data_IF_545284161613
#
_entry.id   IF_545284161613
#
_cell.length_a   1.000
_cell.length_b   1.000
_cell.length_c   1.000
_cell.angle_alpha   90.00
_cell.angle_beta   90.00
_cell.angle_gamma   90.00
#
_symmetry.space_group_name_H-M   'P 1'
#
loop_
_entity.id
_entity.type
_entity.pdbx_description
1 polymer ?
#
# COMPACT_ATOMS: atom_id res chain seq x y z
N UNK A 1 -22.20 -5.82 -8.12
CA UNK A 1 -20.72 -5.77 -8.83
C UNK A 1 -20.52 -6.55 -10.34
N UNK A 2 -20.13 -5.76 -11.41
CA UNK A 2 -19.73 -6.07 -13.06
C UNK A 2 -18.69 -7.06 -12.03
N UNK A 3 -18.40 -8.17 -12.89
CA UNK A 3 -17.32 -9.05 -12.44
C UNK A 3 -15.68 -8.48 -12.67
N UNK A 4 -15.11 -8.62 -11.85
CA UNK A 4 -13.25 -7.63 -11.84
C UNK A 4 -12.73 -8.38 -13.14
N UNK A 5 -12.04 -8.22 -14.08
CA UNK A 5 -11.94 -8.45 -14.88
C UNK A 5 -10.17 -9.01 -14.70
N UNK A 6 -9.47 -7.52 -13.97
CA UNK A 6 -8.29 -7.31 -13.69
C UNK A 6 -7.72 -7.10 -12.63
N UNK A 7 -8.61 -7.30 -11.64
CA UNK A 7 -8.44 -8.07 -10.16
C UNK A 7 -9.38 -9.02 -9.95
N UNK A 8 -8.64 -9.50 -7.94
CA UNK A 8 -9.40 -10.81 -7.51
C UNK A 8 -9.70 -9.81 -6.08
N UNK A 9 -10.45 -10.03 -5.22
CA UNK A 9 -10.84 -9.32 -4.63
C UNK A 9 -11.31 -10.65 -3.70
N UNK A 10 -10.66 -11.01 -2.45
CA UNK A 10 -10.81 -12.21 -1.34
C UNK A 10 -11.12 -11.57 0.19
N UNK A 11 -12.00 -12.00 0.72
CA UNK A 11 -12.37 -11.44 2.04
C UNK A 11 -12.36 -12.76 3.31
N UNK A 12 -11.07 -12.82 4.08
CA UNK A 12 -10.79 -13.72 5.11
C UNK A 12 -11.36 -12.46 6.54
N UNK A 13 -12.29 -12.86 6.99
CA UNK A 13 -12.77 -12.44 8.30
C UNK A 13 -13.06 -10.63 8.10
N UNK A 14 -12.09 -10.36 8.68
CA UNK A 14 -11.89 -8.86 8.67
C UNK A 14 -10.32 -8.48 7.90
N UNK A 15 -10.01 -9.02 7.16
CA UNK A 15 -9.25 -8.75 6.26
C UNK A 15 -9.53 -8.73 4.88
N UNK A 16 -9.19 -7.73 4.17
CA UNK A 16 -9.34 -7.90 2.49
C UNK A 16 -7.97 -8.49 1.50
N UNK A 17 -8.02 -9.27 1.13
CA UNK A 17 -7.23 -9.77 -0.21
C UNK A 17 -7.40 -9.01 -0.97
N UNK A 18 -6.68 -8.13 -1.59
CA UNK A 18 -6.58 -7.56 -3.39
C UNK A 18 -5.49 -8.15 -4.32
N UNK A 19 -5.72 -8.73 -5.69
CA UNK A 19 -4.67 -9.62 -6.16
C UNK A 19 -4.78 -8.82 -7.71
N UNK A 20 -3.81 -8.16 -7.74
CA UNK A 20 -3.79 -7.76 -9.29
C UNK A 20 -3.78 -8.52 -10.38
N UNK A 21 -4.43 -8.80 -11.05
CA UNK A 21 -4.77 -9.93 -12.03
C UNK A 21 -4.46 -10.06 -13.40
N UNK A 22 -3.46 -9.56 -13.76
CA UNK A 22 -2.78 -9.35 -15.72
C UNK A 22 -1.42 -10.12 -15.11
N UNK A 23 -1.63 -11.68 -14.81
CA UNK A 23 -0.04 -11.98 -14.98
C UNK A 23 0.81 -12.20 -16.53
N UNK A 24 -0.06 -12.42 -17.24
CA UNK A 24 0.19 -12.18 -18.96
C UNK A 24 1.30 -11.32 -19.14
N UNK A 25 1.34 -10.07 -18.43
CA UNK A 25 1.40 -8.72 -19.13
C UNK A 25 2.20 -7.94 -17.84
N UNK A 26 2.79 -9.23 -16.45
CA UNK A 26 3.41 -8.98 -15.73
C UNK A 26 2.88 -7.76 -14.62
N UNK A 27 1.63 -8.32 -14.72
CA UNK A 27 0.23 -7.46 -14.06
C UNK A 27 0.28 -5.63 -14.23
N UNK A 28 0.82 -5.60 -15.27
CA UNK A 28 0.45 -4.17 -16.28
C UNK A 28 -0.79 -3.54 -15.86
N UNK A 29 -0.39 -2.03 -15.22
CA UNK A 29 -2.25 -1.57 -15.68
C UNK A 29 -2.43 -0.21 -16.30
N UNK A 30 -3.30 -0.69 -16.78
CA UNK A 30 -4.34 0.28 -17.83
C UNK A 30 -5.37 0.76 -17.43
N UNK A 31 -6.00 2.02 -17.61
CA UNK A 31 -7.31 2.60 -16.69
C UNK A 31 -8.04 1.69 -16.49
N UNK A 32 -8.55 0.59 -16.61
CA UNK A 32 -9.80 -0.23 -16.31
C UNK A 32 -9.16 -0.44 -15.40
N UNK A 33 -7.99 -1.35 -15.28
CA UNK A 33 -7.28 -2.03 -14.16
C UNK A 33 -6.95 -1.34 -12.91
N UNK A 34 -6.63 -0.06 -13.01
CA UNK A 34 -6.73 1.03 -11.99
C UNK A 34 -7.87 1.40 -11.65
N UNK A 35 -9.07 1.40 -12.14
CA UNK A 35 -10.04 1.56 -11.86
C UNK A 35 -10.81 0.40 -10.88
N UNK A 36 -10.75 -0.92 -11.24
CA UNK A 36 -10.98 -2.04 -10.27
C UNK A 36 -10.25 -1.94 -9.08
N UNK A 37 -9.56 -1.55 -9.57
CA UNK A 37 -8.32 -1.70 -8.20
C UNK A 37 -8.75 0.02 -6.96
N UNK A 38 -9.06 0.55 -7.28
CA UNK A 38 -9.53 1.68 -7.02
C UNK A 38 -10.66 1.81 -6.52
N UNK A 39 -11.80 0.86 -6.87
CA UNK A 39 -12.98 0.39 -6.40
C UNK A 39 -13.14 -0.51 -5.19
N UNK A 40 -12.12 -1.66 -5.24
CA UNK A 40 -12.27 -2.34 -4.16
C UNK A 40 -11.43 -1.39 -2.96
N UNK A 41 -10.86 -0.70 -2.83
CA UNK A 41 -10.01 0.19 -2.29
C UNK A 41 -11.33 1.31 -1.93
N UNK A 42 -11.94 1.85 -2.68
CA UNK A 42 -13.08 2.21 -2.34
C UNK A 42 -13.94 1.65 -1.36
N UNK A 43 -14.41 0.27 -1.46
CA UNK A 43 -15.11 -0.46 -0.56
C UNK A 43 -14.70 -0.85 0.74
N UNK A 44 -13.07 -1.10 0.42
CA UNK A 44 -12.64 -1.29 2.12
C UNK A 44 -12.06 -0.32 2.64
N UNK A 45 -12.69 1.20 2.09
CA UNK A 45 -12.20 2.12 3.19
C UNK A 45 -13.78 2.32 3.20
N UNK A 46 -14.55 2.26 3.18
CA UNK A 46 -16.25 2.63 3.45
C UNK A 46 -16.96 1.28 3.82
N UNK A 47 -16.36 0.12 4.30
CA UNK A 47 -16.71 -1.13 4.38
C UNK A 47 -16.32 -1.04 6.58
N UNK A 48 -16.90 -1.43 7.14
CA UNK A 48 -16.76 -0.94 9.05
C UNK A 48 -16.08 -2.38 9.36
N UNK A 49 -16.63 -3.80 8.36
CA UNK A 49 -16.49 -4.36 8.91
C UNK A 49 -14.90 -4.96 8.65
N UNK A 50 -13.96 -4.64 7.54
CA UNK A 50 -12.90 -4.33 6.72
C UNK A 50 -11.92 -3.70 7.81
N UNK A 51 -11.00 -4.02 8.84
CA UNK A 51 -9.72 -3.50 9.28
C UNK A 51 -8.33 -3.52 8.33
N UNK A 52 -7.74 -4.36 7.84
CA UNK A 52 -7.06 -4.01 7.14
C UNK A 52 -7.20 -4.86 6.18
N UNK A 53 -6.29 -4.63 4.84
CA UNK A 53 -5.45 -5.22 3.48
C UNK A 53 -4.35 -5.68 3.19
N UNK A 54 -4.34 -6.45 2.09
CA UNK A 54 -3.19 -7.30 1.50
C UNK A 54 -3.53 -6.58 0.47
N UNK A 55 -2.13 -6.27 -0.53
CA UNK A 55 -2.07 -6.52 -1.72
C UNK A 55 -1.01 -7.07 -2.37
N UNK A 56 -1.23 -7.72 -3.35
CA UNK A 56 0.10 -8.73 -4.05
C UNK A 56 -0.29 -9.12 -5.54
N UNK A 57 0.31 -9.75 -6.59
CA UNK A 57 -0.18 -9.68 -7.83
C UNK A 57 -0.10 -11.33 -7.57
N UNK A 58 -0.72 -11.34 -8.87
CA UNK A 58 -1.15 -12.83 -9.26
C UNK A 58 0.18 -13.52 -10.19
N UNK A 59 0.37 -14.77 -9.96
CA UNK A 59 1.44 -15.76 -10.33
C UNK A 59 2.38 -15.03 -9.62
N UNK A 60 4.10 -15.56 -10.01
CA UNK A 60 4.91 -15.85 -9.36
C UNK A 60 5.89 -14.51 -9.81
N UNK A 61 5.81 -14.15 -10.78
CA UNK A 61 6.77 -13.16 -11.58
C UNK A 61 6.80 -12.11 -11.52
N UNK A 62 5.69 -11.48 -10.87
CA UNK A 62 5.52 -9.71 -10.63
C UNK A 62 4.24 -9.39 -9.95
N UNK A 63 4.93 -8.49 -8.63
CA UNK A 63 3.80 -7.90 -7.88
C UNK A 63 2.72 -6.81 -9.35
N UNK A 64 3.67 -5.99 -9.76
CA UNK A 64 3.21 -5.16 -10.91
C UNK A 64 4.41 -4.40 -11.28
N UNK A 65 4.37 -4.73 -13.04
CA UNK A 65 5.49 -3.72 -13.17
C UNK A 65 5.31 -2.42 -13.78
N UNK A 66 4.14 -2.15 -13.59
CA UNK A 66 4.15 -0.64 -13.72
C UNK A 66 2.90 -0.12 -14.69
N UNK A 67 2.79 1.05 -15.40
CA UNK A 67 2.25 1.40 -16.38
C UNK A 67 2.10 0.22 -17.88
N UNK A 68 0.91 -0.60 -18.61
CA UNK A 68 1.10 -0.63 -19.64
C UNK A 68 0.97 0.37 -20.73
N UNK A 69 2.42 0.56 -21.10
CA UNK A 69 2.98 1.40 -21.84
C UNK A 69 2.54 0.84 -23.42
N UNK A 70 2.24 -0.29 -23.55
CA UNK A 70 1.73 -0.64 -25.03
C UNK A 70 0.17 0.26 -25.51
N UNK A 71 -0.44 -0.10 -24.21
CA UNK A 71 -2.10 0.38 -24.40
C UNK A 71 -1.76 1.87 -24.39
N UNK A 72 -0.61 2.56 -23.55
CA UNK A 72 -0.39 4.01 -23.47
C UNK A 72 -0.15 4.39 -24.80
N UNK A 73 0.34 3.78 -25.44
CA UNK A 73 1.31 4.43 -26.93
C UNK A 73 -0.22 4.16 -28.41
N UNK A 74 -0.80 3.28 -27.93
CA UNK A 74 -2.00 2.87 -28.81
C UNK A 74 -3.34 3.50 -28.43
N UNK A 75 -3.96 4.21 -27.19
CA UNK A 75 -4.27 5.38 -26.84
C UNK A 75 -3.62 6.69 -27.74
N UNK A 76 -2.93 6.98 -27.10
CA UNK A 76 -2.06 8.16 -27.31
C UNK A 76 -2.26 8.15 -29.14
N UNK A 77 -1.62 7.65 -29.94
CA UNK A 77 -2.03 7.38 -31.41
C UNK A 77 -3.31 7.69 -31.79
N UNK A 78 -4.19 6.83 -31.20
CA UNK A 78 -5.62 6.58 -31.97
C UNK A 78 -5.97 8.33 -31.31
N UNK A 79 -5.70 8.70 -30.22
CA UNK A 79 -6.80 10.09 -29.72
C UNK A 79 -5.87 11.32 -29.16
N UNK A 80 -4.64 11.49 -29.20
CA UNK A 80 -3.89 12.06 -29.12
C UNK A 80 -3.55 12.27 -27.02
N UNK A 81 -4.33 11.77 -26.87
CA UNK A 81 -4.68 11.98 -25.23
C UNK A 81 -3.68 10.91 -24.37
N UNK A 82 -3.56 11.35 -22.76
CA UNK A 82 -2.79 10.28 -22.20
C UNK A 82 -3.78 9.90 -21.45
N UNK A 83 -3.54 8.48 -21.34
CA UNK A 83 -4.62 7.82 -20.25
C UNK A 83 -4.69 8.81 -18.87
N UNK A 84 -5.71 8.63 -18.52
CA UNK A 84 -5.97 9.25 -16.70
C UNK A 84 -5.81 8.36 -15.65
N UNK A 85 -5.08 8.50 -14.36
CA UNK A 85 -5.50 7.58 -13.56
C UNK A 85 -6.80 7.97 -12.94
N UNK A 86 -7.42 6.93 -11.76
CA UNK A 86 -8.21 7.33 -11.48
C UNK A 86 -8.31 8.60 -10.27
N UNK A 87 -9.06 9.54 -9.47
CA UNK A 87 -8.66 10.50 -8.56
C UNK A 87 -7.79 9.71 -7.19
N UNK A 88 -7.85 8.74 -6.61
CA UNK A 88 -7.23 7.76 -5.66
C UNK A 88 -5.85 7.92 -6.59
N UNK A 89 -5.55 8.22 -7.18
CA UNK A 89 -4.34 7.45 -8.16
C UNK A 89 -3.70 6.08 -8.75
N UNK A 90 -2.48 5.77 -8.69
CA UNK A 90 -2.33 4.48 -9.64
C UNK A 90 -2.29 3.62 -8.68
N UNK A 91 -3.16 2.39 -9.46
CA UNK A 91 -3.57 1.06 -8.45
C UNK A 91 -4.86 1.28 -7.31
N UNK A 92 -5.26 2.70 -7.66
CA UNK A 92 -6.19 3.07 -6.39
C UNK A 92 -5.84 3.73 -5.13
N UNK A 93 -4.38 3.51 -4.97
CA UNK A 93 -3.33 4.15 -3.86
C UNK A 93 -2.70 4.76 -3.77
N UNK A 94 -1.98 5.22 -4.95
CA UNK A 94 -1.04 6.34 -4.67
C UNK A 94 -1.12 7.83 -4.13
N UNK A 95 -2.61 8.11 -4.51
CA UNK A 95 -3.22 9.60 -4.32
C UNK A 95 -3.93 9.21 -2.87
N UNK A 96 -4.72 7.88 -2.34
CA UNK A 96 -5.56 7.82 -1.21
C UNK A 96 -4.72 8.19 0.10
N UNK A 97 -4.46 9.30 0.75
CA UNK A 97 -4.09 10.31 1.58
C UNK A 97 -5.61 10.39 2.84
N UNK A 98 -6.45 9.74 2.28
CA UNK A 98 -7.38 9.40 3.47
C UNK A 98 -7.93 7.95 3.86
N UNK A 99 -7.14 7.06 3.42
CA UNK A 99 -7.16 6.17 4.24
C UNK A 99 -6.57 5.54 4.88
N UNK A 100 -6.77 5.86 6.09
CA UNK A 100 -6.38 5.48 8.02
C UNK A 100 -6.34 4.14 8.29
N UNK A 101 -7.17 2.97 7.05
CA UNK A 101 -6.98 1.93 7.62
C UNK A 101 -5.47 1.08 7.30
N UNK A 102 -4.86 0.41 7.87
CA UNK A 102 -3.46 -0.32 7.26
C UNK A 102 -3.65 -1.00 6.28
N UNK A 103 -2.81 -1.13 5.03
CA UNK A 103 -2.49 -2.15 3.90
C UNK A 103 -1.37 -2.58 4.02
N UNK A 104 -1.39 -3.54 3.62
CA UNK A 104 0.48 -4.73 3.69
C UNK A 104 0.12 -4.88 2.15
N UNK A 105 1.53 -4.85 1.51
CA UNK A 105 2.41 -5.09 0.38
C UNK A 105 2.85 -5.88 0.08
N UNK A 106 2.16 -7.35 -0.38
CA UNK A 106 2.84 -8.25 -0.81
C UNK A 106 3.21 -8.98 -1.58
N UNK A 107 4.95 -8.38 -2.42
CA UNK A 107 5.50 -8.12 -3.15
C UNK A 107 6.16 -9.52 -3.20
N UNK A 108 5.35 -10.23 -4.57
CA UNK A 108 5.65 -11.45 -5.15
C UNK A 108 6.53 -12.03 -6.13
N UNK A 109 7.11 -10.66 -6.64
CA UNK A 109 8.13 -10.50 -7.71
C UNK A 109 9.02 -9.08 -8.44
N UNK A 110 8.76 -8.75 -9.38
CA UNK A 110 8.79 -7.29 -9.73
C UNK A 110 8.18 -6.54 -9.68
N UNK A 111 8.40 -5.55 -8.83
CA UNK A 111 7.44 -4.24 -8.48
C UNK A 111 8.48 -3.06 -9.57
N UNK A 112 8.04 -2.38 -10.92
CA UNK A 112 8.70 -1.26 -10.71
C UNK A 112 7.69 -0.32 -11.49
N UNK A 113 8.37 1.08 -11.65
CA UNK A 113 7.96 2.51 -11.88
C UNK A 113 6.24 2.41 -10.86
N UNK A 114 5.22 2.41 -11.29
CA UNK A 114 3.94 2.56 -11.09
C UNK A 114 3.71 1.40 -10.04
N UNK A 115 4.16 0.28 -10.08
CA UNK A 115 3.45 -0.98 -8.75
C UNK A 115 4.99 -1.04 -7.75
N UNK A 116 6.12 -0.35 -8.07
CA UNK A 116 7.00 -0.16 -6.67
C UNK A 116 6.24 1.21 -6.36
N UNK A 117 5.49 1.89 -6.86
CA UNK A 117 4.35 3.36 -6.24
C UNK A 117 3.65 3.17 -5.29
N UNK A 118 3.23 2.00 -6.14
CA UNK A 118 2.15 1.36 -5.16
C UNK A 118 2.19 0.34 -3.77
N UNK A 119 3.89 -0.20 -3.57
CA UNK A 119 4.15 -0.90 -3.19
C UNK A 119 4.56 0.70 -1.71
N UNK A 120 4.88 0.98 -1.96
CA UNK A 120 5.77 2.38 -1.65
C UNK A 120 4.60 3.11 -0.84
N UNK A 121 3.21 2.97 -1.48
CA UNK A 121 1.76 3.98 -0.72
C UNK A 121 1.28 2.68 0.39
N UNK A 122 1.91 1.84 0.63
CA UNK A 122 1.60 0.74 1.34
C UNK A 122 1.90 0.37 2.97
N UNK A 123 1.53 0.71 4.18
CA UNK A 123 1.78 1.01 5.12
C UNK A 123 3.30 -0.15 5.78
N UNK A 124 3.01 -1.22 5.49
CA UNK A 124 4.23 -2.32 5.27
C UNK A 124 4.41 -3.12 3.89
N UNK A 125 5.86 -3.33 3.71
CA UNK A 125 5.84 -3.93 2.94
C UNK A 125 6.31 -5.23 2.59
N UNK A 126 6.56 -6.48 2.94
CA UNK A 126 6.90 -7.74 2.46
C UNK A 126 7.15 -7.94 1.38
N UNK A 127 8.21 -8.70 1.27
CA UNK A 127 9.09 -8.87 -0.29
C UNK A 127 9.29 -10.75 -0.25
N UNK A 128 8.89 -11.05 -1.29
CA UNK A 128 9.93 -12.63 -1.49
C UNK A 128 11.18 -11.98 -1.85
N UNK A 129 12.00 -12.95 -1.92
CA UNK A 129 13.43 -13.31 -2.13
C UNK A 129 14.15 -12.92 -3.36
N UNK A 130 12.44 -13.19 -3.90
CA UNK A 130 12.81 -13.09 -5.73
C UNK A 130 12.81 -11.93 -6.22
N UNK A 131 12.09 -10.66 -5.16
CA UNK A 131 11.34 -9.50 -5.99
C UNK A 131 12.92 -8.53 -6.08
N UNK A 132 12.23 -7.80 -6.71
CA UNK A 132 13.24 -6.72 -7.37
C UNK A 132 12.35 -5.31 -7.94
N UNK A 133 13.17 -4.09 -6.95
CA UNK A 133 12.73 -2.56 -7.43
C UNK A 133 12.91 -2.04 -8.32
N UNK A 134 12.55 -0.80 -8.77
CA UNK A 134 13.12 -0.02 -9.55
C UNK A 134 11.83 1.54 -9.97
N UNK A 135 12.19 2.43 -9.19
CA UNK A 135 11.51 3.38 -10.51
C UNK A 135 12.39 3.69 -12.12
N UNK A 136 12.39 3.03 -12.80
CA UNK A 136 12.87 3.14 -14.37
C UNK A 136 12.40 4.45 -15.55
N UNK A 137 11.57 5.03 -14.51
CA UNK A 137 10.77 6.04 -15.44
C UNK A 137 11.90 6.93 -16.34
N UNK A 138 13.14 7.67 -15.62
CA UNK A 138 13.92 8.21 -16.58
C UNK A 138 14.53 7.23 -17.87
N UNK A 139 14.61 6.31 -17.91
CA UNK A 139 14.71 5.25 -19.43
C UNK A 139 14.30 5.93 -19.89
N UNK A 140 13.29 5.89 -19.85
CA UNK A 140 11.94 6.15 -20.78
C UNK A 140 11.39 7.54 -20.98
N UNK A 141 11.92 8.73 -20.37
CA UNK A 141 11.81 10.35 -20.36
C UNK A 141 10.57 10.74 -19.77
N UNK A 142 10.17 9.32 -18.61
CA UNK A 142 8.98 9.69 -17.83
C UNK A 142 9.67 10.05 -16.43
N UNK A 143 9.04 10.30 -15.10
CA UNK A 143 9.69 10.39 -13.88
C UNK A 143 8.59 9.06 -12.91
N UNK A 144 8.89 9.20 -12.08
CA UNK A 144 7.64 8.13 -10.73
C UNK A 144 6.58 9.44 -10.10
N UNK A 145 6.03 9.58 -11.01
CA UNK A 145 4.85 10.98 -10.65
C UNK A 145 3.48 10.62 -9.88
N UNK A 146 3.47 8.45 -9.84
CA UNK A 146 2.47 8.38 -8.71
C UNK A 146 3.18 8.01 -7.31
N UNK A 147 3.78 9.06 -7.00
CA UNK A 147 4.47 9.51 -5.63
C UNK A 147 5.54 9.14 -5.16
N UNK A 148 6.28 8.13 -6.05
CA UNK A 148 7.72 7.53 -5.73
C UNK A 148 8.80 8.66 -5.30
N UNK A 149 8.90 9.65 -6.63
CA UNK A 149 9.80 10.53 -5.66
C UNK A 149 9.40 10.77 -4.46
N UNK A 150 8.79 11.19 -4.16
CA UNK A 150 8.43 11.29 -3.02
C UNK A 150 8.25 10.48 -1.56
N UNK A 151 7.61 9.27 -1.40
CA UNK A 151 7.63 8.55 -0.59
C UNK A 151 9.01 7.98 -0.53
N UNK A 152 9.77 7.62 -1.51
CA UNK A 152 10.99 6.52 -1.60
C UNK A 152 12.02 7.85 -0.34
N UNK A 153 12.08 8.99 -1.02
CA UNK A 153 12.86 10.07 -0.56
C UNK A 153 13.04 10.27 0.88
N UNK A 154 11.52 9.90 1.35
CA UNK A 154 10.66 9.87 3.03
C UNK A 154 11.49 8.57 3.56
N UNK A 155 11.53 7.83 3.40
CA UNK A 155 11.51 6.45 3.54
C UNK A 155 12.69 6.01 4.18
N UNK A 156 13.50 6.43 2.74
CA UNK A 156 15.17 6.17 2.64
C UNK A 156 16.22 7.10 2.78
N UNK A 157 17.84 7.20 2.83
CA UNK A 157 18.09 8.39 3.27
C UNK A 157 18.30 8.98 1.94
N UNK A 158 18.57 10.01 1.62
CA UNK A 158 18.11 10.88 0.06
C UNK A 158 18.73 10.75 -0.84
N UNK A 159 20.37 10.13 -0.37
CA UNK A 159 21.85 10.21 -1.23
C UNK A 159 21.03 8.48 -2.28
N UNK A 160 20.83 7.78 -1.32
CA UNK A 160 20.60 6.12 -1.71
C UNK A 160 19.04 6.35 -2.82
N UNK A 161 18.11 7.06 -2.41
CA UNK A 161 16.60 7.43 -2.98
C UNK A 161 17.33 8.06 -4.37
N UNK A 162 18.10 9.00 -4.25
CA UNK A 162 18.55 9.63 -5.73
C UNK A 162 19.14 8.63 -6.36
N UNK A 163 20.01 7.76 -5.81
CA UNK A 163 20.85 7.00 -7.07
C UNK A 163 20.07 5.88 -7.07
N UNK A 164 18.92 5.65 -7.06
CA UNK A 164 17.72 4.69 -7.52
C UNK A 164 16.93 5.27 -8.40
N UNK A 165 16.55 6.57 -8.24
CA UNK A 165 15.70 7.27 -9.32
C UNK A 165 16.31 8.00 -10.48
N UNK A 166 17.57 7.79 -10.33
CA UNK A 166 18.22 8.94 -11.54
C UNK A 166 18.98 7.82 -12.20
N UNK A 167 18.78 6.91 -11.85
CA UNK A 167 19.56 5.29 -12.80
C UNK A 167 18.51 4.49 -13.26
N UNK A 168 17.58 5.15 -12.67
CA UNK A 168 16.86 3.46 -13.04
C UNK A 168 17.03 2.45 -12.61
N UNK A 169 18.14 1.93 -11.70
CA UNK A 169 18.50 1.09 -11.44
C UNK A 169 17.53 -0.01 -10.62
N UNK A 170 17.60 -1.28 -11.00
CA UNK A 170 16.82 -2.49 -9.99
C UNK A 170 17.66 -2.64 -8.81
N UNK A 171 16.97 -2.84 -7.32
CA UNK A 171 16.99 -3.03 -6.08
C UNK A 171 16.66 -4.25 -5.69
N UNK A 172 17.40 -5.51 -5.27
CA UNK A 172 16.83 -6.61 -4.67
C UNK A 172 16.00 -6.51 -3.50
N UNK A 173 15.06 -7.79 -3.23
CA UNK A 173 14.68 -7.56 -1.92
C UNK A 173 15.11 -7.47 -0.73
N UNK A 174 16.50 -8.13 -0.14
CA UNK A 174 17.50 -7.95 0.49
C UNK A 174 17.94 -6.39 0.87
N UNK A 175 18.83 -6.02 -0.34
CA UNK A 175 18.75 -4.55 -0.52
C UNK A 175 17.70 -3.55 0.21
N UNK A 176 16.68 -3.81 -0.68
CA UNK A 176 15.31 -3.28 -0.21
C UNK A 176 15.31 -2.88 1.05
N UNK A 177 15.60 -4.07 1.67
CA UNK A 177 15.38 -4.52 3.35
C UNK A 177 16.67 -3.72 4.30
N UNK A 178 17.69 -3.75 3.42
CA UNK A 178 18.83 -3.32 4.30
C UNK A 178 19.14 -1.35 3.72
N UNK A 179 17.69 -1.57 2.91
CA UNK A 179 17.60 0.45 3.22
C UNK A 179 16.34 1.19 3.50
N UNK A 180 16.12 0.07 3.94
CA UNK A 180 15.01 0.28 4.91
C UNK A 180 13.21 0.50 4.55
N UNK A 181 13.15 0.40 3.29
CA UNK A 181 11.73 0.29 2.59
C UNK A 181 11.34 -1.29 2.48
N UNK A 182 11.65 -1.97 2.79
CA UNK A 182 10.93 -3.71 2.99
C UNK A 182 11.44 -3.82 4.77
N UNK A 183 10.33 -4.13 4.83
CA UNK A 183 9.89 -4.97 6.41
C UNK A 183 10.35 -6.28 6.71
N UNK A 184 10.22 -7.00 5.68
CA UNK A 184 10.30 -7.96 6.12
C UNK A 184 10.62 -8.83 4.20
N UNK A 185 11.98 -9.67 4.41
CA UNK A 185 12.29 -10.33 3.35
C UNK A 185 12.24 -12.46 3.56
N UNK A 186 11.46 -13.07 2.93
CA UNK A 186 11.08 -14.46 3.05
C UNK A 186 10.92 -15.11 1.68
N UNK A 187 11.14 -16.98 2.13
CA UNK A 187 11.07 -17.29 0.57
C UNK A 187 9.96 -16.99 -0.18
N UNK A 188 9.94 -17.07 -1.77
CA UNK A 188 8.40 -16.58 -1.98
C UNK A 188 7.51 -17.48 -2.00
N UNK A 189 7.73 -18.85 -2.11
CA UNK A 189 6.50 -19.52 -1.04
C UNK A 189 5.81 -19.23 0.54
N UNK A 190 6.49 -18.60 1.14
CA UNK A 190 6.33 -17.86 2.77
C UNK A 190 5.56 -17.01 2.63
N UNK A 191 5.50 -15.72 1.39
CA UNK A 191 5.45 -14.67 1.18
C UNK A 191 3.70 -14.67 1.92
N UNK A 192 3.01 -14.89 1.33
CA UNK A 192 1.28 -14.91 1.81
C UNK A 192 1.10 -15.21 3.24
N UNK A 193 1.73 -16.25 4.13
CA UNK A 193 1.67 -16.79 5.00
C UNK A 193 1.96 -15.59 6.06
N UNK A 194 3.55 -14.99 5.55
CA UNK A 194 4.21 -14.05 6.65
C UNK A 194 3.13 -12.64 6.47
N UNK A 195 2.67 -12.43 5.25
CA UNK A 195 1.69 -11.24 5.20
C UNK A 195 0.42 -12.08 6.25
N UNK A 196 -0.39 -12.79 5.88
CA UNK A 196 -1.28 -13.28 7.25
C UNK A 196 -0.69 -13.02 8.23
N UNK A 197 0.68 -13.88 8.65
CA UNK A 197 0.94 -13.20 10.03
C UNK A 197 0.96 -11.82 10.52
N UNK A 198 1.45 -11.01 9.49
CA UNK A 198 1.67 -9.16 10.10
C UNK A 198 -0.05 -9.02 10.21
N UNK A 199 -1.26 -9.16 9.59
CA UNK A 199 -2.08 -8.87 9.32
C UNK A 199 -3.09 -9.47 10.51
N UNK A 200 -2.64 -10.50 10.86
CA UNK A 200 -3.32 -11.47 12.32
C UNK A 200 -2.54 -10.65 13.07
N UNK A 201 -1.42 -9.96 13.53
CA UNK A 201 -0.89 -9.12 14.43
C UNK A 201 -1.49 -7.66 14.85
N UNK A 202 -1.79 -7.40 13.16
CA UNK A 202 -3.13 -6.23 13.42
C UNK A 202 -4.32 -6.23 14.00
N UNK A 203 -4.74 -7.52 13.65
CA UNK A 203 -6.37 -7.76 13.94
C UNK A 203 -6.22 -8.15 15.52
N UNK A 204 -5.14 -8.36 15.99
CA UNK A 204 -5.20 -8.73 17.60
C UNK A 204 -5.34 -7.10 18.23
N UNK A 205 -5.11 -6.12 17.52
CA UNK A 205 -5.41 -4.65 18.24
C UNK A 205 -6.44 -3.81 17.83
N UNK A 206 -6.61 -2.61 18.39
CA UNK A 206 -7.97 -2.13 18.02
C UNK A 206 -8.13 -1.56 16.68
N UNK A 207 -8.93 -1.56 16.47
CA UNK A 207 -8.95 -0.85 14.92
C UNK A 207 -8.98 0.93 14.98
N UNK A 208 -9.69 1.27 16.33
CA UNK A 208 -9.82 2.83 16.13
C UNK A 208 -8.13 3.21 16.89
N UNK A 209 -7.36 2.42 17.13
CA UNK A 209 -6.14 2.66 17.70
C UNK A 209 -5.06 2.56 16.55
N UNK A 210 -5.31 1.75 15.85
CA UNK A 210 -4.39 1.59 14.36
C UNK A 210 -4.93 3.10 13.56
N UNK A 211 -5.88 3.13 13.22
CA UNK A 211 -6.63 4.44 12.43
C UNK A 211 -5.63 5.42 13.37
N UNK A 212 -5.93 5.88 14.36
CA UNK A 212 -5.49 6.95 14.81
C UNK A 212 -4.18 7.15 14.96
N UNK A 213 -3.32 6.10 14.99
CA UNK A 213 -1.98 5.88 15.03
C UNK A 213 -1.50 6.17 13.48
N UNK A 214 -2.16 5.29 12.36
CA UNK A 214 -1.61 5.86 11.21
C UNK A 214 -1.86 7.31 10.66
N UNK A 215 -2.95 7.46 11.22
CA UNK A 215 -3.60 9.37 10.70
C UNK A 215 -2.56 10.18 11.49
N UNK A 216 -2.14 9.72 12.75
CA UNK A 216 -1.38 11.33 13.41
C UNK A 216 -0.36 11.14 12.90
N UNK A 217 0.50 9.98 12.81
CA UNK A 217 2.09 9.21 11.93
C UNK A 217 2.02 10.29 10.23
N UNK A 218 1.03 9.33 10.10
CA UNK A 218 1.50 10.17 8.07
C UNK A 218 1.33 12.01 8.16
N UNK A 219 0.02 12.48 8.98
CA UNK A 219 -0.43 13.55 8.91
C UNK A 219 1.04 14.56 9.78
N UNK A 220 1.34 13.64 10.64
CA UNK A 220 2.87 14.58 11.50
C UNK A 220 4.13 14.82 10.63
N UNK A 221 4.07 13.75 9.36
CA UNK A 221 5.42 13.86 8.68
C UNK A 221 5.21 15.55 8.00
N UNK A 222 4.00 16.21 7.86
CA UNK A 222 4.51 17.22 7.37
C UNK A 222 4.52 18.70 8.33
N UNK A 223 4.37 18.49 9.28
CA UNK A 223 4.37 19.36 10.32
C UNK A 223 6.42 19.16 11.18
N UNK A 224 6.91 20.17 10.42
CA UNK A 224 8.12 20.28 10.54
C UNK A 224 9.04 20.54 12.28
N UNK A 225 7.77 21.05 13.14
CA UNK A 225 8.37 21.54 14.38
C UNK A 225 7.75 20.13 15.61
N UNK A 226 8.10 18.83 16.18
CA UNK A 226 7.98 18.12 16.81
C UNK A 226 6.73 18.77 17.73
N UNK A 227 7.35 19.79 18.56
CA UNK A 227 6.28 20.13 19.77
C UNK A 227 5.11 20.49 19.19
N UNK A 228 4.40 21.10 17.50
CA UNK A 228 3.80 21.35 16.95
C UNK A 228 2.77 19.79 16.41
N UNK A 229 3.16 19.09 16.34
CA UNK A 229 3.26 17.99 15.44
C UNK A 229 2.63 17.22 17.01
N UNK A 230 2.88 17.47 18.05
CA UNK A 230 2.16 16.70 19.56
C UNK A 230 1.61 17.05 20.23
N UNK A 231 1.03 18.81 19.66
CA UNK A 231 -0.25 19.40 20.31
C UNK A 231 -0.95 18.98 19.35
N UNK A 232 -1.15 18.35 17.95
CA UNK A 232 -2.25 18.95 17.01
C UNK A 232 -2.53 17.19 16.77
N UNK A 233 -3.59 17.13 18.02
CA UNK A 233 -3.99 15.42 18.02
C UNK A 233 -5.55 15.60 17.69
N UNK A 234 -5.82 16.86 17.20
CA UNK A 234 -7.40 16.93 16.68
C UNK A 234 -7.79 16.07 15.19
N UNK A 235 -7.08 15.65 14.98
CA UNK A 235 -7.39 14.60 13.31
C UNK A 235 -8.41 13.66 13.99
N UNK A 236 -9.39 13.60 12.94
CA UNK A 236 -10.32 13.10 13.17
C UNK A 236 -10.60 11.18 13.47
N UNK A 237 -9.58 10.48 12.96
CA UNK A 237 -9.44 9.28 14.03
C UNK A 237 -8.81 9.37 15.12
N UNK A 238 -8.33 9.94 15.60
CA UNK A 238 -7.30 10.00 16.97
C UNK A 238 -8.89 10.59 17.75
N UNK A 239 -9.43 11.52 17.79
CA UNK A 239 -10.56 11.94 18.17
C UNK A 239 -11.79 10.73 18.16
N UNK A 240 -12.02 9.96 16.92
CA UNK A 240 -12.73 9.01 17.14
C UNK A 240 -12.20 7.92 18.10
N UNK A 241 -10.93 7.75 18.00
CA UNK A 241 -10.19 6.76 18.86
C UNK A 241 -10.61 7.29 20.19
N UNK A 242 -10.52 8.52 21.05
CA UNK A 242 -10.58 8.41 21.94
C UNK A 242 -12.29 8.81 22.61
N UNK A 243 -12.97 8.62 21.77
CA UNK A 243 -14.64 8.55 22.39
C UNK A 243 -15.17 6.77 21.71
N UNK A 244 -14.48 6.13 21.76
CA UNK A 244 -14.60 4.91 21.09
C UNK A 244 -14.78 3.32 22.08
N UNK A 245 -15.59 2.51 22.22
CA UNK A 245 -15.82 1.99 23.03
C UNK A 245 -14.53 0.83 23.47
N UNK A 246 -14.17 0.65 22.02
CA UNK A 246 -12.06 0.44 22.39
C UNK A 246 -11.31 1.04 23.31
N UNK A 247 -11.59 1.88 23.70
CA UNK A 247 -10.68 2.61 24.72
C UNK A 247 -10.96 2.25 26.04
N UNK A 248 -12.39 1.78 26.40
CA UNK A 248 -12.77 1.42 27.62
C UNK A 248 -12.37 -0.02 27.66
N UNK A 249 -12.42 -0.98 26.69
CA UNK A 249 -12.93 -2.31 26.32
C UNK A 249 -11.04 -2.73 26.59
N UNK A 250 -10.31 -1.96 25.95
CA UNK A 250 -8.73 -2.33 26.07
C UNK A 250 -7.97 -2.43 27.34
N UNK A 251 -7.99 -1.34 28.62
CA UNK A 251 -7.73 -1.62 29.87
C UNK A 251 -8.59 -2.10 30.60
N UNK A 252 -10.18 -2.54 30.64
CA UNK A 252 -10.88 -3.85 30.98
C UNK A 252 -10.06 -5.10 30.68
N UNK A 253 -10.31 -5.68 29.69
CA UNK A 253 -9.77 -6.77 29.38
C UNK A 253 -8.06 -6.83 29.82
N UNK A 254 -7.33 -5.70 29.65
CA UNK A 254 -6.08 -5.87 30.46
C UNK A 254 -5.85 -6.30 31.88
N UNK A 255 -7.17 -5.66 32.56
CA UNK A 255 -7.13 -5.83 34.43
C UNK A 255 -7.69 -7.30 34.36
N UNK A 256 -8.36 -7.56 33.95
CA UNK A 256 -9.17 -8.73 33.54
C UNK A 256 -8.36 -9.50 33.08
N UNK A 257 -7.59 -9.72 32.78
CA UNK A 257 -6.15 -11.13 31.93
C UNK A 257 -6.50 -11.38 31.06
N UNK A 258 -7.70 -11.25 30.24
CA UNK A 258 -8.46 -11.43 29.14
C UNK A 258 -8.34 -10.89 27.88
N UNK A 259 -8.44 -11.61 26.99
CA UNK A 259 -8.18 -10.85 25.20
C UNK A 259 -9.42 -9.87 25.17
N UNK A 260 -9.18 -8.52 24.54
CA UNK A 260 -9.83 -7.55 24.34
C UNK A 260 -11.04 -7.84 22.87
N UNK A 261 -12.32 -7.94 22.91
CA UNK A 261 -13.41 -8.07 21.95
C UNK A 261 -13.70 -6.46 21.46
N UNK A 262 -12.82 -6.55 20.46
CA UNK A 262 -12.65 -5.27 20.01
C UNK A 262 -14.26 -4.83 18.91
N UNK A 263 -14.53 -3.59 18.97
CA UNK A 263 -15.89 -2.99 18.60
C UNK A 263 -15.20 -2.31 16.96
N UNK A 264 -14.20 -1.49 17.48
CA UNK A 264 -13.97 -0.80 16.02
C UNK A 264 -15.12 0.19 16.30
N UNK A 265 -15.79 0.93 17.00
CA UNK A 265 -16.39 1.94 17.25
C UNK A 265 -16.57 2.47 18.67
#
# INVERSE_FOLDING_TARGET
MAMAQYSKVDIDGRLLIVTINRPEVYNTLHPMANQELSDAFDEFAANPDLWVAIITGAGDKAFCAGNDLKYHAALRAKTGNRPQSPPKGFGGLANRHDLDKPVIAAVNGVAMGGGFEIALAADILIASDQARFALPEPRVGLAAGAGGMQRLSRQIPLKRAMGMMLTGRHVSAREGYELGFVTAVVPHAQLMAEAHSWAGQILECSPMSIRATKQVVMRSLDVPALEIAMRNLHYPAYVAMTRSEDTIEGPKAFAEKRKPDWKGR
#
